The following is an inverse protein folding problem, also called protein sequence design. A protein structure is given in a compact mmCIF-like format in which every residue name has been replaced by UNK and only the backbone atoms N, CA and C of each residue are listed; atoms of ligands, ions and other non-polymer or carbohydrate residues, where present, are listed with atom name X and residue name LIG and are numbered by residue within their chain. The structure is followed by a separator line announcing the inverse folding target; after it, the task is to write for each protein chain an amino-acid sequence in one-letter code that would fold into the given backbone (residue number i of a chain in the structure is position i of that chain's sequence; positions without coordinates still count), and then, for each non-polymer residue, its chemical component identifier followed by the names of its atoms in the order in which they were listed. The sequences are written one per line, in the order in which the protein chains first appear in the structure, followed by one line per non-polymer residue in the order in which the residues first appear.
data_IF_064715780707
#
_entry.id   IF_064715780707
#
_cell.length_a   1.000
_cell.length_b   1.000
_cell.length_c   1.000
_cell.angle_alpha   90.00
_cell.angle_beta   90.00
_cell.angle_gamma   90.00
#
_symmetry.space_group_name_H-M   'P 1'
#
loop_
_entity.id
_entity.type
_entity.pdbx_description
1 polymer ?
#
# COMPACT_ATOMS: atom_id res chain seq x y z
N UNK A 1 4.85 -15.35 -16.49
CA UNK A 1 6.05 -15.06 -15.10
C UNK A 1 6.62 -16.53 -16.04
N UNK A 2 7.83 -16.59 -16.00
CA UNK A 2 8.64 -17.63 -16.54
C UNK A 2 8.76 -18.90 -14.97
N UNK A 3 9.21 -19.87 -15.73
CA UNK A 3 9.28 -21.19 -14.73
C UNK A 3 10.38 -21.04 -13.87
N UNK A 4 11.45 -20.34 -13.81
CA UNK A 4 12.73 -20.07 -13.04
C UNK A 4 12.09 -18.87 -11.52
N UNK A 5 11.03 -17.54 -12.47
CA UNK A 5 10.39 -16.84 -10.75
C UNK A 5 9.41 -17.92 -10.55
N UNK A 6 8.90 -18.96 -10.95
CA UNK A 6 7.73 -19.37 -10.23
C UNK A 6 8.55 -20.54 -9.02
N UNK A 7 9.70 -21.10 -9.24
CA UNK A 7 10.52 -21.71 -8.24
C UNK A 7 10.50 -20.80 -7.34
N UNK A 8 10.81 -19.42 -7.28
CA UNK A 8 11.22 -18.82 -6.12
C UNK A 8 10.04 -18.49 -5.27
N UNK A 9 8.91 -18.61 -5.56
CA UNK A 9 7.29 -19.14 -4.72
C UNK A 9 7.65 -19.82 -3.25
N UNK A 10 7.54 -19.27 -2.12
CA UNK A 10 7.67 -20.36 -1.14
C UNK A 10 5.97 -20.76 -0.89
N UNK A 11 5.88 -21.90 0.16
CA UNK A 11 4.68 -22.87 0.12
C UNK A 11 3.98 -21.69 1.55
N UNK A 12 2.73 -21.32 1.46
CA UNK A 12 2.02 -20.48 2.05
C UNK A 12 0.93 -21.05 3.05
N UNK A 13 0.77 -20.85 3.87
CA UNK A 13 -0.46 -21.28 4.47
C UNK A 13 -1.84 -20.51 4.23
N UNK A 14 -3.07 -21.16 3.99
CA UNK A 14 -4.34 -20.85 3.56
C UNK A 14 -4.61 -19.56 4.31
N UNK A 15 -4.25 -19.19 5.77
CA UNK A 15 -4.19 -17.49 6.52
C UNK A 15 -3.62 -16.58 5.76
N UNK A 16 -2.43 -16.85 5.76
CA UNK A 16 -1.64 -15.89 4.73
C UNK A 16 -2.03 -15.88 3.65
N UNK A 17 -2.01 -16.84 2.29
CA UNK A 17 -2.92 -16.35 1.41
C UNK A 17 -4.15 -15.49 0.94
N UNK A 18 -4.79 -15.69 2.11
CA UNK A 18 -6.31 -15.11 2.52
C UNK A 18 -5.79 -13.61 3.03
N UNK A 19 -5.11 -13.57 3.55
CA UNK A 19 -4.43 -11.96 4.43
C UNK A 19 -3.60 -11.69 2.98
N UNK A 20 -3.23 -12.10 2.19
CA UNK A 20 -2.83 -11.61 1.06
C UNK A 20 -3.49 -11.26 -0.06
N UNK A 21 -4.56 -11.79 0.09
CA UNK A 21 -5.94 -11.45 -0.97
C UNK A 21 -6.37 -10.22 -0.59
N UNK A 22 -6.60 -10.41 0.92
CA UNK A 22 -6.95 -9.25 1.44
C UNK A 22 -6.33 -8.00 1.00
N UNK A 23 -4.67 -7.53 1.24
CA UNK A 23 -4.18 -6.84 1.04
C UNK A 23 -4.28 -6.64 -0.49
N UNK A 24 -4.18 -7.18 -1.40
CA UNK A 24 -4.71 -7.02 -2.79
C UNK A 24 -6.03 -6.00 -3.05
N UNK A 25 -7.05 -6.85 -2.65
CA UNK A 25 -8.76 -6.16 -2.49
C UNK A 25 -8.23 -4.55 -1.86
N UNK A 26 -7.85 -4.33 -0.93
CA UNK A 26 -7.64 -3.16 -0.30
C UNK A 26 -6.79 -1.84 -1.37
N UNK A 27 -5.60 -2.74 -2.17
CA UNK A 27 -4.77 -1.78 -2.92
C UNK A 27 -6.08 -1.26 -4.05
N UNK A 28 -6.69 -2.17 -4.95
CA UNK A 28 -7.53 -2.23 -5.82
C UNK A 28 -8.49 -1.50 -5.76
N UNK A 29 -9.23 -1.44 -4.25
CA UNK A 29 -10.99 -0.82 -4.35
C UNK A 29 -10.77 0.78 -4.81
N UNK A 30 -9.91 1.47 -4.85
CA UNK A 30 -9.94 3.46 -4.93
C UNK A 30 -9.04 2.96 -6.73
N UNK A 31 -8.88 1.82 -7.29
CA UNK A 31 -8.35 1.96 -8.62
C UNK A 31 -9.97 2.27 -9.56
N UNK A 32 -9.61 2.89 -10.65
CA UNK A 32 -10.49 3.38 -11.31
C UNK A 32 -10.99 1.74 -12.39
N UNK A 33 -10.19 0.94 -12.50
CA UNK A 33 -10.32 -0.31 -13.23
C UNK A 33 -9.78 -1.43 -12.24
N UNK A 34 -10.29 -2.09 -11.51
CA UNK A 34 -9.65 -2.83 -10.73
C UNK A 34 -9.40 -4.04 -11.35
N UNK A 35 -7.88 -4.77 -11.07
CA UNK A 35 -7.51 -5.50 -11.43
C UNK A 35 -7.60 -7.17 -10.28
N UNK A 36 -8.92 -7.32 -10.21
CA UNK A 36 -8.95 -8.27 -8.90
C UNK A 36 -8.52 -9.53 -9.39
N UNK A 37 -7.82 -10.21 -8.20
CA UNK A 37 -7.56 -11.99 -8.23
C UNK A 37 -8.62 -12.54 -8.63
N UNK A 38 -9.14 -13.51 -9.48
CA UNK A 38 -10.04 -14.45 -9.44
C UNK A 38 -9.48 -15.80 -8.66
N UNK A 39 -10.35 -16.34 -7.91
CA UNK A 39 -10.09 -17.37 -6.52
C UNK A 39 -11.06 -18.73 -6.85
N UNK A 40 -10.70 -19.81 -6.44
CA UNK A 40 -11.15 -20.82 -6.54
C UNK A 40 -11.00 -21.30 -5.41
N UNK A 41 -12.07 -21.17 -4.20
CA UNK A 41 -11.99 -21.79 -2.77
C UNK A 41 -12.62 -23.14 -2.48
N UNK A 42 -11.93 -24.26 -2.51
CA UNK A 42 -12.29 -26.06 -2.36
C UNK A 42 -12.15 -25.50 -0.50
N UNK A 43 -13.33 -26.09 -0.28
CA UNK A 43 -13.97 -26.77 1.57
C UNK A 43 -13.94 -28.09 0.93
N UNK A 44 -13.86 -28.50 2.17
CA UNK A 44 -14.25 -30.35 2.69
C UNK A 44 -15.18 -30.80 1.33
N UNK A 45 -16.58 -30.31 1.22
CA UNK A 45 -17.54 -30.70 0.87
C UNK A 45 -17.90 -29.93 -0.72
N UNK A 46 -17.33 -28.77 -1.37
CA UNK A 46 -17.80 -28.27 -2.26
C UNK A 46 -16.66 -27.37 -2.79
N UNK A 47 -16.44 -26.64 -3.87
CA UNK A 47 -15.86 -25.47 -4.45
C UNK A 47 -16.32 -24.33 -4.86
N UNK A 48 -16.29 -23.11 -4.71
CA UNK A 48 -16.46 -22.33 -5.22
C UNK A 48 -15.65 -20.87 -5.69
N UNK A 49 -16.27 -20.52 -7.09
CA UNK A 49 -14.66 -19.93 -7.66
C UNK A 49 -15.49 -18.04 -8.59
N UNK A 50 -14.86 -17.31 -8.09
CA UNK A 50 -14.83 -16.01 -7.83
C UNK A 50 -13.79 -15.05 -7.66
N UNK A 51 -14.19 -13.37 -7.83
CA UNK A 51 -13.06 -12.27 -7.60
C UNK A 51 -13.74 -12.54 -6.72
N UNK A 52 -12.40 -12.37 -5.84
CA UNK A 52 -12.24 -11.94 -4.38
C UNK A 52 -12.27 -10.76 -4.21
N UNK A 53 -13.34 -10.55 -3.49
CA UNK A 53 -14.26 -9.10 -2.92
C UNK A 53 -13.31 -8.37 -1.09
N UNK A 54 -14.02 -9.35 -0.58
CA UNK A 54 -13.40 -8.97 1.00
C UNK A 54 -13.03 -10.09 1.58
N UNK A 55 -12.22 -9.95 2.87
CA UNK A 55 -12.32 -11.09 4.09
C UNK A 55 -12.72 -10.11 5.36
N UNK A 56 -13.14 -10.79 6.31
CA UNK A 56 -13.38 -9.97 7.33
C UNK A 56 -12.72 -11.11 8.49
N UNK A 57 -11.89 -11.03 9.12
CA UNK A 57 -10.51 -11.47 10.01
C UNK A 57 -11.91 -11.28 11.48
N UNK A 58 -12.81 -10.88 11.64
CA UNK A 58 -13.53 -11.16 12.90
C UNK A 58 -14.39 -12.03 12.99
N UNK A 59 -15.19 -12.04 11.54
CA UNK A 59 -15.92 -13.15 10.90
C UNK A 59 -15.57 -13.99 10.93
N UNK A 60 -14.49 -14.04 10.30
CA UNK A 60 -13.81 -15.19 9.50
C UNK A 60 -14.39 -15.51 7.85
N UNK A 61 -14.82 -14.54 7.83
CA UNK A 61 -15.85 -15.14 6.30
C UNK A 61 -15.57 -14.01 4.85
N UNK A 62 -15.49 -15.10 4.06
CA UNK A 62 -14.64 -14.40 2.76
C UNK A 62 -15.84 -14.02 1.53
N UNK A 63 -15.89 -12.68 1.17
CA UNK A 63 -16.90 -12.71 -0.05
C UNK A 63 -16.39 -13.00 -1.25
N UNK A 64 -17.09 -13.49 -2.04
CA UNK A 64 -16.72 -14.05 -3.37
C UNK A 64 -17.64 -13.58 -4.19
N UNK A 65 -17.65 -12.36 -5.49
CA UNK A 65 -18.17 -12.23 -6.53
C UNK A 65 -18.26 -12.88 -7.93
N UNK A 66 -19.01 -13.83 -8.67
CA UNK A 66 -19.03 -14.37 -9.58
C UNK A 66 -19.98 -13.59 -10.39
N UNK A 67 -19.58 -13.63 -11.98
CA UNK A 67 -20.40 -12.59 -12.89
C UNK A 67 -20.34 -13.67 -13.93
N UNK A 68 -21.69 -14.00 -14.02
CA UNK A 68 -22.97 -14.50 -14.49
C UNK A 68 -23.63 -14.18 -15.57
N UNK A 69 -23.23 -13.86 -16.91
CA UNK A 69 -24.48 -13.38 -17.90
C UNK A 69 -24.53 -11.83 -17.40
N UNK A 70 -23.51 -11.15 -17.21
CA UNK A 70 -23.80 -9.61 -16.62
C UNK A 70 -24.47 -9.47 -14.99
N UNK A 71 -24.84 -10.31 -14.45
CA UNK A 71 -25.24 -10.47 -12.70
C UNK A 71 -24.64 -11.03 -12.34
N UNK A 72 -24.61 -10.06 -10.97
CA UNK A 72 -23.45 -10.19 -10.13
C UNK A 72 -23.97 -11.72 -9.16
N UNK A 73 -23.23 -12.82 -8.82
CA UNK A 73 -24.08 -13.74 -7.59
C UNK A 73 -22.77 -13.15 -6.88
N UNK A 74 -23.28 -13.43 -5.37
CA UNK A 74 -22.20 -13.48 -4.48
C UNK A 74 -22.54 -14.53 -3.33
N UNK A 75 -20.98 -14.50 -2.87
CA UNK A 75 -20.98 -16.33 -2.53
C UNK A 75 -20.31 -15.95 -0.71
N UNK A 76 -20.64 -15.93 0.50
CA UNK A 76 -20.00 -15.57 1.44
C UNK A 76 -19.53 -17.11 2.01
N UNK A 77 -18.25 -17.27 2.49
CA UNK A 77 -17.68 -18.69 2.69
C UNK A 77 -16.86 -18.53 4.03
N UNK A 78 -17.02 -19.19 4.92
CA UNK A 78 -16.24 -19.62 6.18
C UNK A 78 -14.71 -19.42 6.19
N UNK A 79 -14.17 -18.64 6.57
CA UNK A 79 -12.56 -19.29 6.26
C UNK A 79 -11.98 -20.53 7.13
N UNK A 80 -12.56 -21.10 7.86
CA UNK A 80 -12.07 -22.28 8.88
C UNK A 80 -12.80 -23.13 7.89
N UNK A 81 -13.18 -23.15 6.78
CA UNK A 81 -13.79 -24.52 6.17
C UNK A 81 -12.91 -24.61 4.63
N UNK A 82 -11.84 -23.70 4.72
CA UNK A 82 -11.62 -24.00 3.20
C UNK A 82 -10.09 -25.07 3.28
N UNK A 83 -10.24 -25.83 2.20
CA UNK A 83 -8.36 -26.76 2.38
C UNK A 83 -8.15 -26.49 1.50
N UNK A 84 -8.03 -25.40 0.42
CA UNK A 84 -7.39 -24.72 -0.56
C UNK A 84 -7.81 -24.39 -0.87
N UNK A 85 -6.81 -22.92 -1.77
CA UNK A 85 -6.74 -22.15 -2.53
C UNK A 85 -6.46 -21.97 -3.92
N UNK A 86 -6.70 -21.84 -4.74
CA UNK A 86 -6.31 -21.39 -6.38
C UNK A 86 -6.68 -20.20 -6.76
N UNK A 87 -5.49 -19.62 -7.00
CA UNK A 87 -5.20 -18.28 -7.77
C UNK A 87 -5.01 -17.55 -9.12
N UNK A 88 -5.75 -16.70 -10.23
CA UNK A 88 -5.42 -16.62 -11.23
C UNK A 88 -5.42 -15.40 -11.34
N UNK A 89 -4.72 -14.52 -12.48
CA UNK A 89 -4.49 -13.07 -12.30
C UNK A 89 -3.87 -12.81 -11.72
N UNK A 90 -2.64 -13.06 -11.25
CA UNK A 90 -1.69 -12.67 -10.00
C UNK A 90 -0.38 -11.96 -10.69
N UNK A 91 -0.05 -12.19 -11.63
CA UNK A 91 0.85 -11.50 -12.60
C UNK A 91 1.17 -10.27 -11.66
N UNK A 92 0.37 -9.07 -11.70
CA UNK A 92 1.16 -8.11 -11.18
C UNK A 92 1.24 -8.03 -10.10
N UNK A 93 0.94 -9.21 -8.76
CA UNK A 93 0.76 -9.24 -7.07
C UNK A 93 1.46 -10.47 -6.85
N UNK A 94 2.47 -11.60 -7.79
CA UNK A 94 3.22 -12.22 -7.57
C UNK A 94 4.44 -12.15 -6.30
N UNK A 95 4.88 -11.04 -6.73
CA UNK A 95 6.03 -10.79 -5.65
C UNK A 95 5.31 -10.23 -4.36
N UNK A 96 3.91 -10.18 -3.99
CA UNK A 96 3.40 -10.83 -2.48
C UNK A 96 3.45 -12.29 -2.10
N UNK A 97 3.71 -12.89 -2.86
CA UNK A 97 3.65 -14.56 -2.70
C UNK A 97 4.94 -14.54 -2.50
N UNK A 98 5.64 -13.93 -2.60
CA UNK A 98 7.17 -14.28 -2.70
C UNK A 98 7.87 -13.75 -1.42
N UNK A 99 8.82 -14.50 -1.08
CA UNK A 99 9.58 -13.91 0.12
C UNK A 99 10.42 -12.72 -0.28
N UNK A 100 10.07 -11.69 -1.25
CA UNK A 100 10.74 -10.42 -1.40
C UNK A 100 11.99 -11.22 -2.57
N UNK A 101 11.89 -12.63 -2.96
CA UNK A 101 12.78 -13.00 -4.36
C UNK A 101 12.51 -12.67 -5.63
N UNK A 102 11.06 -12.34 -5.70
CA UNK A 102 10.04 -11.69 -6.88
C UNK A 102 10.46 -10.56 -6.59
N UNK A 103 11.33 -10.03 -7.60
CA UNK A 103 11.16 -8.30 -7.90
C UNK A 103 10.05 -7.66 -8.66
N UNK A 104 9.35 -6.82 -8.05
CA UNK A 104 8.59 -6.22 -7.97
C UNK A 104 9.08 -5.24 -9.05
N UNK A 105 7.87 -5.19 -10.53
CA UNK A 105 8.69 -4.52 -11.52
C UNK A 105 6.85 -3.42 -11.65
N UNK A 106 6.69 -2.37 -11.22
CA UNK A 106 5.68 -0.92 -11.52
C UNK A 106 5.18 -1.32 -13.05
N UNK A 107 4.20 -1.16 -13.30
CA UNK A 107 3.60 -0.85 -14.78
C UNK A 107 4.16 0.57 -15.41
N UNK A 108 4.58 0.29 -16.78
CA UNK A 108 5.38 0.86 -17.18
C UNK A 108 4.69 2.88 -17.62
N UNK A 109 3.22 2.63 -17.42
CA UNK A 109 2.40 3.71 -17.46
C UNK A 109 1.96 4.61 -15.99
N UNK A 110 3.07 3.68 -14.97
CA UNK A 110 3.05 4.04 -13.51
C UNK A 110 3.72 4.73 -13.20
N UNK A 111 5.14 4.88 -13.75
CA UNK A 111 6.16 5.24 -13.12
C UNK A 111 6.42 6.74 -13.53
N UNK A 112 6.18 7.49 -12.55
CA UNK A 112 7.03 9.04 -12.85
C UNK A 112 8.14 9.39 -13.31
N UNK A 113 8.01 10.47 -13.74
CA UNK A 113 9.33 11.08 -14.07
C UNK A 113 10.06 11.49 -12.74
N UNK A 114 10.99 12.19 -12.92
CA UNK A 114 11.55 12.51 -11.59
C UNK A 114 10.91 14.32 -11.57
N UNK A 115 11.12 15.03 -12.75
CA UNK A 115 10.16 16.03 -13.11
C UNK A 115 8.63 16.25 -12.38
N UNK A 116 8.32 15.15 -12.36
CA UNK A 116 6.24 15.25 -11.78
C UNK A 116 6.62 14.67 -10.44
N UNK A 117 7.38 13.97 -9.97
CA UNK A 117 7.72 13.78 -8.68
C UNK A 117 8.13 15.05 -7.53
N UNK A 118 8.89 15.84 -8.52
CA UNK A 118 9.36 17.55 -7.87
C UNK A 118 8.06 18.14 -8.08
N UNK A 119 6.96 18.03 -8.80
CA UNK A 119 6.02 18.57 -8.98
C UNK A 119 4.71 18.53 -8.68
N UNK A 120 4.62 16.70 -7.84
CA UNK A 120 3.63 16.68 -6.76
C UNK A 120 4.39 17.10 -5.12
N UNK A 121 5.41 17.22 -4.96
CA UNK A 121 6.02 17.39 -3.80
C UNK A 121 5.91 18.57 -4.25
N UNK A 122 5.54 19.91 -5.18
CA UNK A 122 5.76 21.14 -4.45
C UNK A 122 4.15 21.48 -4.69
N UNK A 123 3.14 20.89 -4.90
CA UNK A 123 1.69 20.53 -5.39
C UNK A 123 1.24 19.93 -3.64
N UNK A 124 1.97 19.01 -3.14
CA UNK A 124 1.83 18.83 -1.58
C UNK A 124 2.31 19.80 -0.57
N UNK A 125 3.44 20.66 -0.85
CA UNK A 125 3.81 21.57 0.07
C UNK A 125 3.25 23.16 0.17
N UNK A 126 2.44 22.83 -1.01
CA UNK A 126 1.60 24.43 -1.42
C UNK A 126 0.02 23.89 -0.94
N UNK A 127 -0.50 22.15 -0.95
CA UNK A 127 -1.81 22.17 -0.05
C UNK A 127 -1.45 22.01 1.32
N UNK A 128 -0.08 21.92 2.08
CA UNK A 128 0.17 21.76 3.41
C UNK A 128 0.12 23.70 3.63
N UNK A 129 0.52 24.47 2.86
CA UNK A 129 0.28 25.58 3.62
C UNK A 129 -0.52 26.40 3.43
N UNK A 130 -1.48 25.96 2.03
CA UNK A 130 -2.65 26.44 2.49
C UNK A 130 -4.00 26.08 3.83
N UNK A 131 -3.92 23.91 4.13
CA UNK A 131 -4.18 23.56 5.19
C UNK A 131 -3.85 23.88 6.40
N UNK A 132 -2.29 24.19 6.80
CA UNK A 132 -2.11 24.20 8.09
C UNK A 132 -1.48 26.00 8.34
N UNK A 133 -1.51 26.82 7.22
CA UNK A 133 -1.13 28.23 7.09
C UNK A 133 0.18 28.51 7.49
N UNK A 134 1.08 27.54 7.11
CA UNK A 134 2.98 27.41 7.35
C UNK A 134 3.31 26.93 6.26
N UNK A 135 3.76 27.44 5.97
CA UNK A 135 5.09 27.23 4.46
C UNK A 135 6.11 25.83 5.06
N UNK A 136 5.98 24.41 4.49
CA UNK A 136 6.73 23.26 4.51
C UNK A 136 7.23 22.84 3.55
N UNK A 137 8.64 22.83 3.43
CA UNK A 137 9.13 22.46 2.57
C UNK A 137 9.02 20.59 2.80
N UNK A 138 8.59 20.11 1.04
CA UNK A 138 8.94 18.36 1.06
C UNK A 138 9.52 17.82 0.16
N UNK A 139 10.77 16.98 0.60
CA UNK A 139 12.05 16.62 -0.21
C UNK A 139 12.02 15.04 0.09
N UNK A 140 12.67 14.56 -1.19
CA UNK A 140 12.89 13.10 -1.59
C UNK A 140 14.12 13.17 -1.25
N UNK A 141 14.38 12.56 -0.11
CA UNK A 141 16.21 11.76 -0.07
C UNK A 141 16.55 10.82 -0.94
N UNK A 142 17.42 10.42 -1.84
CA UNK A 142 18.26 9.70 -1.79
C UNK A 142 19.70 9.83 -2.31
N UNK A 143 20.37 8.18 -2.35
CA UNK A 143 21.75 8.66 -2.31
C UNK A 143 22.67 8.86 -3.63
N UNK A 144 21.57 7.74 -4.70
CA UNK A 144 21.89 8.02 -6.11
C UNK A 144 20.66 8.14 -7.18
N UNK A 145 20.41 8.30 -8.57
CA UNK A 145 19.74 8.18 -9.01
C UNK A 145 18.42 7.15 -9.12
N UNK A 146 17.66 7.44 -8.68
CA UNK A 146 16.63 6.77 -8.35
C UNK A 146 15.99 5.81 -10.15
N UNK A 147 15.93 4.70 -9.37
CA UNK A 147 15.45 3.51 -10.11
C UNK A 147 13.88 3.70 -10.57
N UNK A 148 13.31 3.06 -11.41
CA UNK A 148 12.19 3.66 -11.85
C UNK A 148 10.55 2.72 -10.48
N UNK A 149 11.33 1.61 -9.59
CA UNK A 149 10.82 1.01 -8.35
C UNK A 149 10.97 2.06 -7.32
N UNK A 150 11.89 2.47 -7.08
CA UNK A 150 12.22 3.93 -6.25
C UNK A 150 11.45 4.79 -6.55
N UNK A 151 11.30 5.53 -7.86
CA UNK A 151 10.04 6.43 -8.56
C UNK A 151 8.63 5.93 -8.59
N UNK A 152 8.68 4.84 -8.47
CA UNK A 152 7.21 4.28 -7.79
C UNK A 152 6.31 4.74 -6.65
N UNK A 153 7.76 4.19 -5.70
CA UNK A 153 7.37 4.45 -4.58
C UNK A 153 7.59 5.62 -3.87
N UNK A 154 8.38 6.61 -4.12
CA UNK A 154 8.46 8.18 -4.37
C UNK A 154 6.82 8.89 -4.34
N UNK A 155 6.46 8.50 -5.29
CA UNK A 155 5.43 8.76 -5.85
C UNK A 155 4.09 8.30 -4.73
N UNK A 156 3.84 7.03 -4.27
CA UNK A 156 2.99 5.97 -3.43
C UNK A 156 3.18 7.32 -2.22
N UNK A 157 4.92 7.37 -1.25
CA UNK A 157 4.71 8.05 -0.54
C UNK A 157 4.59 9.52 -0.54
N UNK A 158 4.52 10.23 -1.18
CA UNK A 158 3.78 11.79 -1.49
C UNK A 158 2.59 11.59 -1.19
N UNK A 159 1.55 10.43 -1.80
CA UNK A 159 0.10 10.73 -1.51
C UNK A 159 -0.26 10.19 -0.36
N UNK A 160 0.57 9.09 0.21
CA UNK A 160 0.15 8.95 1.86
C UNK A 160 0.44 10.08 2.40
N UNK A 161 1.99 10.68 2.63
CA UNK A 161 1.96 12.06 3.25
C UNK A 161 1.08 12.71 2.95
N UNK A 162 0.53 13.36 2.14
CA UNK A 162 -0.67 14.14 1.89
C UNK A 162 -1.71 13.56 2.66
N UNK A 163 -2.45 12.08 2.61
CA UNK A 163 -3.27 11.70 3.28
C UNK A 163 -3.05 12.27 4.83
N UNK A 164 -1.78 12.09 4.93
CA UNK A 164 -1.91 11.94 6.78
C UNK A 164 -1.66 13.15 7.36
N UNK A 165 -1.26 14.23 6.22
CA UNK A 165 -0.85 15.73 6.80
C UNK A 165 -2.24 16.38 6.85
N UNK A 166 -3.24 15.88 5.79
CA UNK A 166 -5.08 16.68 5.70
C UNK A 166 -5.74 15.62 7.19
N UNK A 167 -5.21 14.48 8.09
CA UNK A 167 -5.56 14.47 8.73
C UNK A 167 -4.99 15.24 9.93
N UNK A 168 -3.73 15.42 10.13
CA UNK A 168 -3.06 16.02 11.41
C UNK A 168 -3.52 17.68 11.63
N UNK A 169 -4.10 17.91 10.21
CA UNK A 169 -4.76 18.99 10.11
C UNK A 169 -5.96 19.50 10.45
N UNK A 170 -6.42 18.88 10.43
CA UNK A 170 -8.20 18.58 11.20
C UNK A 170 -8.45 18.10 12.62
N UNK A 171 -7.75 17.99 13.20
CA UNK A 171 -6.98 18.00 14.99
C UNK A 171 -6.46 19.26 15.19
N UNK A 172 -7.13 20.07 16.02
CA UNK A 172 -6.43 21.67 16.31
C UNK A 172 -5.23 21.30 17.20
N UNK A 173 -4.86 20.60 18.28
CA UNK A 173 -3.99 20.32 19.02
C UNK A 173 -2.63 19.94 18.15
N UNK A 174 -3.41 18.59 16.96
CA UNK A 174 -2.05 18.03 16.54
C UNK A 174 -1.70 18.99 15.40
N UNK A 175 -2.24 19.57 14.73
CA UNK A 175 -2.28 20.98 13.79
C UNK A 175 -1.06 21.73 14.49
N UNK A 176 -1.12 22.57 15.58
CA UNK A 176 -0.63 23.09 16.29
C UNK A 176 0.97 22.53 16.68
N UNK A 177 1.06 21.57 17.61
CA UNK A 177 2.32 21.23 17.52
C UNK A 177 3.15 20.93 16.63
N UNK A 178 2.04 20.54 15.72
CA UNK A 178 3.22 20.18 14.03
C UNK A 178 3.05 21.28 13.32
N UNK A 179 2.74 22.62 13.34
CA UNK A 179 3.18 23.72 12.87
C UNK A 179 4.44 24.59 13.51
N UNK A 180 4.70 23.85 15.27
CA UNK A 180 5.35 24.39 15.76
C UNK A 180 6.61 24.28 15.50
N UNK A 181 6.51 22.53 15.63
CA UNK A 181 7.44 21.92 15.27
C UNK A 181 8.01 21.70 14.25
N UNK A 182 7.69 21.57 13.02
CA UNK A 182 7.91 21.18 11.72
C UNK A 182 8.10 22.27 11.03
N UNK A 183 9.42 22.56 9.97
CA UNK A 183 9.51 23.42 8.90
C UNK A 183 9.38 22.59 7.37
N UNK A 184 10.61 21.43 7.55
CA UNK A 184 10.87 20.55 6.67
C UNK A 184 10.09 18.70 6.78
N UNK A 185 9.76 18.38 5.98
CA UNK A 185 9.10 17.36 5.77
C UNK A 185 10.12 16.48 4.70
N UNK A 186 11.33 15.78 5.46
CA UNK A 186 11.68 14.77 4.25
C UNK A 186 11.97 13.07 4.28
N UNK A 187 11.47 12.52 3.14
CA UNK A 187 11.45 11.21 3.15
C UNK A 187 12.53 10.76 2.61
N UNK A 188 12.59 8.94 2.50
CA UNK A 188 13.15 8.48 2.12
C UNK A 188 12.46 7.21 1.91
N UNK A 189 13.28 6.33 1.33
CA UNK A 189 13.11 4.95 1.28
C UNK A 189 13.98 3.68 2.07
N UNK A 190 13.33 2.95 2.61
CA UNK A 190 14.26 1.92 3.00
C UNK A 190 13.55 0.45 3.49
N UNK A 191 14.43 0.04 4.55
CA UNK A 191 13.72 -1.71 4.87
C UNK A 191 12.97 -1.55 6.62
N UNK A 192 12.83 -0.58 7.17
CA UNK A 192 12.03 -0.47 8.38
C UNK A 192 11.13 1.38 8.09
N UNK A 193 10.29 1.14 9.09
CA UNK A 193 9.31 2.20 8.90
C UNK A 193 9.91 3.19 9.99
N UNK A 194 10.41 4.04 9.92
CA UNK A 194 10.95 4.82 11.07
C UNK A 194 10.74 6.84 10.90
N UNK A 195 10.44 7.06 11.69
CA UNK A 195 9.69 9.00 11.83
C UNK A 195 10.91 9.34 13.05
N UNK A 196 11.15 10.52 12.82
CA UNK A 196 12.19 11.24 13.91
C UNK A 196 12.19 12.76 13.43
N UNK A 197 12.45 13.64 14.58
CA UNK A 197 12.24 15.27 14.39
C UNK A 197 13.64 15.95 14.72
N UNK A 198 13.90 16.34 13.54
CA UNK A 198 15.42 16.89 14.79
C UNK A 198 15.56 18.55 14.12
N UNK A 199 16.06 19.76 14.72
CA UNK A 199 16.04 21.06 14.40
C UNK A 199 15.10 21.48 13.11
N UNK A 200 13.37 21.11 13.33
CA UNK A 200 12.43 21.65 12.58
C UNK A 200 12.17 20.60 11.38
N UNK A 201 13.14 19.19 11.05
CA UNK A 201 12.85 18.51 9.94
C UNK A 201 12.23 17.22 10.86
N UNK A 202 11.38 16.78 10.16
CA UNK A 202 10.86 15.49 10.46
C UNK A 202 11.27 14.67 9.16
N UNK A 203 11.82 13.28 9.33
CA UNK A 203 12.75 12.58 8.53
C UNK A 203 11.90 11.38 8.49
N UNK A 204 11.39 11.12 7.32
CA UNK A 204 10.28 9.65 7.47
C UNK A 204 11.00 8.47 6.63
N UNK A 205 11.10 7.60 6.89
CA UNK A 205 11.74 6.62 6.40
C UNK A 205 10.51 5.86 6.19
N UNK A 206 10.44 5.06 4.94
CA UNK A 206 9.36 4.07 4.28
C UNK A 206 9.87 2.33 3.91
N UNK A 207 9.20 1.56 4.85
CA UNK A 207 9.82 0.69 4.52
C UNK A 207 9.12 0.26 3.43
N UNK A 208 10.01 -0.31 1.94
CA UNK A 208 9.51 -0.79 0.72
C UNK A 208 10.53 -2.07 0.64
N UNK A 209 10.86 -2.91 1.83
CA UNK A 209 11.03 -4.13 2.26
C UNK A 209 10.08 -4.80 1.45
N UNK A 210 10.46 -6.09 0.63
CA UNK A 210 9.24 -6.93 -0.31
C UNK A 210 8.62 -6.37 -1.02
N UNK A 211 8.55 -5.34 -1.81
CA UNK A 211 7.72 -5.11 -2.64
C UNK A 211 6.52 -4.24 -1.70
N UNK A 212 6.67 -3.82 -0.48
CA UNK A 212 5.61 -2.94 0.07
C UNK A 212 4.76 -4.22 1.06
N UNK A 213 5.45 -4.84 1.85
CA UNK A 213 4.43 -5.64 2.83
C UNK A 213 3.72 -4.01 3.81
N UNK A 214 4.52 -3.06 3.78
CA UNK A 214 3.86 -2.04 4.51
C UNK A 214 4.17 -0.89 4.49
N UNK A 215 3.78 -0.01 3.54
CA UNK A 215 3.79 1.36 3.82
C UNK A 215 2.43 1.32 4.82
N UNK A 216 3.14 2.44 5.38
CA UNK A 216 2.44 2.21 6.92
C UNK A 216 1.31 3.16 6.38
N UNK A 217 0.05 2.74 6.88
CA UNK A 217 -1.29 3.52 6.91
C UNK A 217 -0.75 4.66 7.15
N UNK A 218 -2.07 5.76 6.21
CA UNK A 218 -2.24 7.17 6.73
C UNK A 218 -2.25 7.24 8.49
N UNK A 219 -2.81 6.59 8.88
CA UNK A 219 -3.34 6.31 10.35
C UNK A 219 -2.04 6.07 11.16
N UNK A 220 -1.26 5.22 11.12
CA UNK A 220 0.00 4.59 11.58
C UNK A 220 1.57 5.53 11.33
N UNK A 221 1.24 6.11 9.92
CA UNK A 221 2.15 7.06 9.73
C UNK A 221 1.69 8.38 10.66
N UNK A 222 0.66 8.67 11.01
CA UNK A 222 0.05 9.86 11.88
C UNK A 222 0.78 9.37 13.42
N UNK A 223 0.40 8.22 13.73
CA UNK A 223 0.59 8.09 14.82
C UNK A 223 2.40 8.04 15.29
N UNK A 224 3.07 7.81 14.51
CA UNK A 224 4.94 7.91 14.47
C UNK A 224 4.82 9.15 14.54
N UNK A 225 4.46 10.24 13.64
CA UNK A 225 4.86 11.43 13.78
C UNK A 225 4.34 12.41 14.66
N UNK A 226 3.11 12.10 15.55
CA UNK A 226 2.20 12.58 16.54
C UNK A 226 3.35 12.22 17.76
N UNK A 227 3.99 10.66 17.63
CA UNK A 227 5.24 10.37 18.89
C UNK A 227 5.99 10.95 18.79
N UNK A 228 6.31 11.76 17.85
CA UNK A 228 8.04 12.83 17.81
C UNK A 228 7.84 14.04 18.04
N UNK A 229 6.34 14.74 18.15
CA UNK A 229 5.95 16.28 18.54
C UNK A 229 6.07 16.88 20.04
#
# INVERSE_FOLDING_TARGET
MDYKTMLQLPALDISEVVTLLQQIADKERHQDKPNMPMVTITTHTSSASGIFVNYDSTKGVILLCELYDRKAQLQYLQSSSIASVSIRNIESYAYLLSDGTIAFTPPAGKIPTMLQLKKEMNSVALDLKATLNKQIAVTYSYQDTPNDNQKYYAHNAITLLKDTMANIAKDNLSKAAFTESVSTIQFNLDTTNAVSLAAGTLSITLDVSKSLKSVASAHQLQELIEACL
#
